data_IF_162067588195
#
_entry.id   IF_162067588195
#
_cell.length_a   1.000
_cell.length_b   1.000
_cell.length_c   1.000
_cell.angle_alpha   90.00
_cell.angle_beta   90.00
_cell.angle_gamma   90.00
#
_symmetry.space_group_name_H-M   'P 1'
#
loop_
_entity.id
_entity.type
_entity.pdbx_description
1 polymer ?
#
# COMPACT_ATOMS: atom_id res chain seq x y z
N UNK A 1 -14.22 -9.67 -22.80
CA UNK A 1 -13.16 -10.14 -22.10
C UNK A 1 -13.44 -11.56 -21.20
N UNK A 2 -13.15 -12.89 -21.81
CA UNK A 2 -13.20 -13.96 -21.15
C UNK A 2 -12.29 -13.89 -20.33
N UNK A 3 -12.58 -13.47 -18.85
CA UNK A 3 -11.38 -14.12 -17.66
C UNK A 3 -11.30 -15.25 -17.34
N UNK A 4 -10.67 -16.00 -18.30
CA UNK A 4 -10.78 -17.85 -18.29
C UNK A 4 -9.53 -18.18 -17.63
N UNK A 5 -8.66 -17.18 -16.82
CA UNK A 5 -7.58 -17.66 -15.73
C UNK A 5 -6.90 -16.83 -15.04
N UNK A 6 -7.68 -17.21 -13.41
CA UNK A 6 -7.52 -16.62 -12.49
C UNK A 6 -5.95 -15.97 -12.24
N UNK A 7 -5.28 -17.12 -12.72
CA UNK A 7 -3.69 -16.80 -12.69
C UNK A 7 -2.85 -15.81 -13.47
N UNK A 8 -3.79 -15.52 -14.12
CA UNK A 8 -3.00 -14.59 -15.37
C UNK A 8 -3.42 -13.37 -14.97
N UNK A 9 -4.62 -13.03 -14.13
CA UNK A 9 -4.94 -11.93 -13.71
C UNK A 9 -4.14 -11.22 -12.69
N UNK A 10 -3.89 -12.24 -11.48
CA UNK A 10 -2.95 -12.17 -11.00
C UNK A 10 -1.64 -11.91 -11.22
N UNK A 11 -0.79 -12.30 -12.32
CA UNK A 11 0.35 -11.86 -13.11
C UNK A 11 0.03 -10.29 -13.40
N UNK A 12 -1.09 -9.99 -14.17
CA UNK A 12 -1.29 -8.66 -14.66
C UNK A 12 -1.17 -7.88 -13.36
N UNK A 13 -1.70 -7.93 -12.64
CA UNK A 13 -2.15 -7.04 -11.08
C UNK A 13 -0.70 -7.20 -10.90
N UNK A 14 0.04 -8.22 -10.64
CA UNK A 14 1.20 -7.76 -10.04
C UNK A 14 2.40 -7.31 -10.74
N UNK A 15 2.62 -7.35 -12.05
CA UNK A 15 3.08 -6.49 -13.18
C UNK A 15 2.52 -4.94 -12.87
N UNK A 16 1.57 -4.43 -12.96
CA UNK A 16 1.08 -3.03 -12.68
C UNK A 16 1.91 -2.41 -11.73
N UNK A 17 1.61 -3.24 -9.99
CA UNK A 17 1.87 -3.07 -8.77
C UNK A 17 3.57 -2.81 -8.59
N UNK A 18 4.47 -3.37 -9.80
CA UNK A 18 5.46 -4.00 -9.76
C UNK A 18 6.35 -2.69 -10.63
N UNK A 19 4.98 -2.18 -11.65
CA UNK A 19 5.43 -0.48 -12.68
C UNK A 19 5.25 0.66 -11.44
N UNK A 20 4.41 0.47 -10.90
CA UNK A 20 3.79 1.64 -9.86
C UNK A 20 4.99 1.27 -9.13
N UNK A 21 5.16 0.67 -7.94
CA UNK A 21 6.49 0.73 -7.02
C UNK A 21 7.67 1.82 -8.08
N UNK A 22 8.39 1.44 -9.16
CA UNK A 22 9.16 1.51 -9.84
C UNK A 22 9.19 2.92 -9.68
N UNK A 23 7.77 3.46 -10.60
CA UNK A 23 7.70 4.59 -11.59
C UNK A 23 7.67 5.77 -9.87
N UNK A 24 6.95 5.08 -8.88
CA UNK A 24 6.82 5.78 -7.65
C UNK A 24 7.71 6.60 -7.05
N UNK A 25 9.18 5.46 -7.01
CA UNK A 25 10.05 5.24 -6.23
C UNK A 25 11.13 6.49 -6.94
N UNK A 26 11.09 6.34 -7.83
CA UNK A 26 11.91 7.10 -8.78
C UNK A 26 11.67 8.82 -8.61
N UNK A 27 9.94 9.21 -8.31
CA UNK A 27 9.29 10.57 -8.25
C UNK A 27 9.95 10.65 -7.04
N UNK A 28 9.89 9.83 -5.77
CA UNK A 28 10.08 9.98 -4.71
C UNK A 28 12.15 10.69 -4.48
N UNK A 29 12.50 9.96 -5.25
CA UNK A 29 14.41 9.93 -5.29
C UNK A 29 14.40 11.54 -5.78
N UNK A 30 13.59 12.22 -6.49
CA UNK A 30 13.31 13.53 -7.02
C UNK A 30 12.79 14.21 -5.95
N UNK A 31 12.73 13.98 -5.29
CA UNK A 31 12.37 14.45 -4.01
C UNK A 31 10.70 15.34 -3.44
N UNK A 32 9.97 14.15 -4.54
CA UNK A 32 8.50 14.29 -4.42
C UNK A 32 7.93 14.10 -3.40
N UNK A 33 6.74 14.89 -2.44
CA UNK A 33 6.75 13.87 -0.92
C UNK A 33 5.39 12.89 -1.34
N UNK A 34 6.01 12.13 -0.29
CA UNK A 34 5.21 10.83 -0.64
C UNK A 34 3.62 11.12 -0.07
N UNK A 35 3.04 12.15 0.82
CA UNK A 35 2.17 12.11 1.35
C UNK A 35 1.09 13.14 0.15
N UNK A 36 2.00 13.83 -0.21
CA UNK A 36 1.48 14.68 -1.15
C UNK A 36 1.21 13.81 -2.47
N UNK A 37 1.93 12.71 -2.85
CA UNK A 37 1.46 11.71 -4.27
C UNK A 37 0.68 11.42 -3.65
N UNK A 38 0.48 10.38 -2.11
CA UNK A 38 -1.00 9.27 -2.16
C UNK A 38 -2.18 10.24 -2.26
N UNK A 39 -1.93 11.80 -1.74
CA UNK A 39 -3.37 12.70 -2.00
C UNK A 39 -3.29 12.66 -3.55
N UNK A 40 -2.49 12.76 -4.33
CA UNK A 40 -2.98 12.66 -6.07
C UNK A 40 -3.62 11.42 -6.60
N UNK A 41 -2.82 10.59 -6.11
CA UNK A 41 -3.17 8.95 -6.65
C UNK A 41 -4.65 8.87 -6.25
N UNK A 42 -4.91 9.15 -4.99
CA UNK A 42 -6.53 8.82 -4.26
C UNK A 42 -7.49 10.30 -5.49
N UNK A 43 -7.08 10.98 -5.66
CA UNK A 43 -7.81 12.22 -5.85
C UNK A 43 -8.20 11.67 -7.21
N UNK A 44 -6.87 11.34 -8.07
CA UNK A 44 -7.19 11.02 -9.72
C UNK A 44 -7.71 9.58 -10.16
N UNK A 45 -7.88 8.37 -8.71
CA UNK A 45 -8.62 7.49 -8.93
C UNK A 45 -9.89 7.71 -8.46
N UNK A 46 -10.31 8.38 -8.07
CA UNK A 46 -11.94 9.06 -7.56
C UNK A 46 -12.17 9.55 -8.85
N UNK A 47 -11.42 10.25 -9.55
CA UNK A 47 -12.17 11.36 -10.58
C UNK A 47 -12.31 10.19 -11.66
N UNK A 48 -11.64 9.49 -11.88
CA UNK A 48 -11.28 8.56 -12.94
C UNK A 48 -12.57 7.30 -12.69
N UNK A 49 -12.79 6.72 -11.66
CA UNK A 49 -13.86 5.97 -11.33
C UNK A 49 -15.24 6.52 -10.58
N UNK A 50 -15.56 7.40 -10.29
CA UNK A 50 -16.77 7.82 -10.07
C UNK A 50 -17.75 8.28 -11.23
N UNK A 51 -17.49 8.07 -12.07
CA UNK A 51 -18.02 8.37 -13.37
C UNK A 51 -18.50 6.96 -14.35
N UNK A 52 -17.56 6.01 -14.03
CA UNK A 52 -17.75 4.67 -14.37
C UNK A 52 -18.54 4.31 -13.34
N UNK A 53 -18.20 4.21 -11.82
CA UNK A 53 -18.71 3.56 -10.73
C UNK A 53 -20.80 4.31 -10.84
N UNK A 54 -21.10 5.39 -11.00
CA UNK A 54 -21.99 6.24 -11.24
C UNK A 54 -22.61 5.35 -12.78
N UNK A 55 -21.80 5.66 -13.49
CA UNK A 55 -22.64 4.86 -15.04
C UNK A 55 -23.55 3.44 -15.31
N UNK A 56 -22.32 2.53 -14.09
CA UNK A 56 -22.98 1.11 -14.62
C UNK A 56 -23.00 0.80 -13.01
N UNK A 57 -23.31 1.34 -12.29
CA UNK A 57 -23.65 0.74 -10.82
C UNK A 57 -25.16 1.78 -9.81
N UNK A 58 -25.42 2.75 -10.63
CA UNK A 58 -26.11 3.68 -10.53
C UNK A 58 -27.52 3.35 -9.33
N UNK A 59 -28.22 1.58 -9.64
CA UNK A 59 -28.87 1.32 -9.03
C UNK A 59 -28.56 1.12 -7.12
N UNK A 60 -27.46 0.38 -7.28
CA UNK A 60 -26.49 0.18 -5.96
C UNK A 60 -26.61 1.32 -5.05
N UNK A 61 -25.85 2.19 -6.22
CA UNK A 61 -25.62 3.60 -4.91
C UNK A 61 -27.02 4.26 -4.37
N UNK A 62 -27.82 3.75 -4.87
CA UNK A 62 -29.27 4.53 -4.50
C UNK A 62 -29.90 3.78 -2.99
N UNK A 63 -29.43 2.45 -2.85
CA UNK A 63 -29.55 1.65 -1.34
C UNK A 63 -28.42 2.15 -0.42
N UNK A 64 -27.81 2.80 -0.23
CA UNK A 64 -26.32 3.68 0.13
C UNK A 64 -27.08 3.61 1.76
N UNK A 65 -26.51 3.32 2.52
CA UNK A 65 -27.44 3.48 4.12
C UNK A 65 -26.01 4.05 4.29
N UNK A 66 -26.40 5.20 5.62
CA UNK A 66 -25.32 6.11 6.25
C UNK A 66 -24.37 4.92 7.01
N UNK A 67 -24.69 3.85 7.65
CA UNK A 67 -23.79 2.65 8.22
C UNK A 67 -22.60 2.25 7.09
N UNK A 68 -23.53 2.44 5.88
CA UNK A 68 -22.65 2.04 4.91
C UNK A 68 -21.26 2.42 4.65
N UNK A 69 -21.69 3.81 4.40
CA UNK A 69 -20.40 4.90 4.04
C UNK A 69 -19.50 4.59 5.37
N UNK A 70 -20.06 5.00 6.50
CA UNK A 70 -19.02 4.94 7.74
C UNK A 70 -18.37 3.77 7.77
N UNK A 71 -18.93 2.67 7.43
CA UNK A 71 -17.86 1.80 7.26
C UNK A 71 -16.55 1.41 5.93
N UNK A 72 -17.36 2.13 4.91
CA UNK A 72 -16.31 2.48 4.24
C UNK A 72 -15.06 3.53 4.33
N UNK A 73 -16.23 5.17 5.17
CA UNK A 73 -14.63 5.67 5.43
C UNK A 73 -13.63 5.34 6.58
N UNK A 74 -14.37 4.46 7.48
CA UNK A 74 -13.62 3.67 8.62
C UNK A 74 -12.59 3.14 7.58
N UNK A 75 -12.73 1.97 6.75
CA UNK A 75 -11.80 0.84 5.93
C UNK A 75 -11.00 2.13 5.47
N UNK A 76 -11.61 2.88 4.48
CA UNK A 76 -10.15 3.77 3.91
C UNK A 76 -9.37 4.62 4.79
N UNK A 77 -9.80 4.95 5.75
CA UNK A 77 -9.03 5.47 7.09
C UNK A 77 -7.55 4.30 7.74
N UNK A 78 -8.61 2.92 7.76
CA UNK A 78 -7.44 2.12 8.79
C UNK A 78 -6.52 1.91 7.41
N UNK A 79 -7.03 1.45 6.12
CA UNK A 79 -5.89 0.88 5.27
C UNK A 79 -5.24 1.70 4.53
N UNK A 80 -6.19 3.00 4.08
CA UNK A 80 -5.04 3.90 3.29
C UNK A 80 -4.60 4.70 4.56
N UNK A 81 -5.06 5.41 5.10
CA UNK A 81 -4.10 6.67 6.07
C UNK A 81 -3.53 6.31 6.75
N UNK A 82 -3.81 5.27 7.88
CA UNK A 82 -3.00 4.75 8.89
C UNK A 82 -1.75 3.42 8.25
N UNK A 83 -1.94 2.81 7.30
CA UNK A 83 -1.28 1.83 7.18
C UNK A 83 -0.41 2.81 6.11
N UNK A 84 -0.58 3.71 5.38
CA UNK A 84 0.28 4.03 4.38
C UNK A 84 1.30 5.26 5.38
N UNK A 85 0.98 5.93 6.67
CA UNK A 85 1.52 7.14 7.14
C UNK A 85 2.07 6.36 8.20
N UNK A 86 1.96 5.05 8.52
CA UNK A 86 2.85 4.23 9.87
C UNK A 86 3.86 3.51 9.19
N UNK A 87 3.70 3.38 7.70
CA UNK A 87 4.78 2.48 7.40
C UNK A 87 6.19 3.30 6.57
N UNK A 88 5.54 4.68 6.04
CA UNK A 88 5.96 5.99 5.62
C UNK A 88 7.25 6.23 6.93
N UNK A 89 6.11 6.62 8.48
CA UNK A 89 7.28 6.83 9.16
C UNK A 89 7.69 5.63 10.09
N UNK A 90 7.54 4.20 10.09
CA UNK A 90 8.22 3.51 10.35
C UNK A 90 9.41 3.11 9.19
N UNK A 91 9.74 3.12 7.92
CA UNK A 91 11.03 3.16 7.30
C UNK A 91 11.50 3.92 7.32
N UNK A 92 11.34 5.70 7.85
CA UNK A 92 12.57 6.40 8.02
C UNK A 92 13.03 6.17 9.49
N UNK A 93 12.93 5.22 10.26
CA UNK A 93 13.55 4.52 11.53
C UNK A 93 14.21 2.99 11.38
N UNK A 94 13.75 2.72 10.39
CA UNK A 94 14.10 1.01 10.04
C UNK A 94 14.90 0.71 8.92
N UNK A 95 15.09 0.07 8.36
CA UNK A 95 16.12 -1.06 7.37
C UNK A 95 14.69 -1.03 6.15
N UNK A 96 15.26 -1.67 4.79
CA UNK A 96 14.89 -1.87 3.71
C UNK A 96 14.30 -3.18 4.39
N UNK A 97 15.22 -4.25 4.11
CA UNK A 97 15.22 -5.46 4.75
C UNK A 97 14.10 -5.78 6.11
N UNK A 98 14.12 -5.20 7.12
CA UNK A 98 12.93 -4.94 7.89
C UNK A 98 11.51 -4.84 7.26
N UNK A 99 11.51 -3.38 6.38
CA UNK A 99 10.28 -3.74 6.08
C UNK A 99 9.44 -4.39 4.69
N UNK A 100 10.80 -5.33 3.96
CA UNK A 100 10.00 -5.94 3.18
C UNK A 100 9.69 -7.43 3.82
N UNK A 101 11.00 -7.50 4.84
CA UNK A 101 9.96 -8.69 5.90
C UNK A 101 8.75 -8.35 6.51
N UNK A 102 8.37 -7.71 6.86
CA UNK A 102 7.40 -7.27 7.80
C UNK A 102 5.98 -7.57 6.77
N UNK A 103 6.43 -6.76 5.12
CA UNK A 103 5.39 -6.70 4.38
C UNK A 103 5.00 -8.26 3.95
N UNK A 104 6.04 -8.98 3.87
CA UNK A 104 5.90 -10.39 3.51
C UNK A 104 5.53 -11.09 4.11
N UNK A 105 5.16 -10.71 5.76
CA UNK A 105 4.34 -11.25 6.96
C UNK A 105 2.56 -10.99 6.40
N UNK A 106 2.36 -9.88 5.77
CA UNK A 106 0.97 -9.52 5.51
C UNK A 106 -0.30 -10.79 4.97
N UNK A 107 0.44 -11.97 4.05
CA UNK A 107 -0.70 -12.98 4.32
C UNK A 107 -0.54 -13.84 5.98
N UNK A 108 0.49 -14.05 6.11
CA UNK A 108 0.06 -14.59 7.53
C UNK A 108 -0.61 -13.78 8.94
N UNK A 109 -0.82 -12.41 8.58
CA UNK A 109 -1.04 -11.20 9.72
C UNK A 109 -2.87 -11.77 9.20
N UNK A 110 -2.81 -11.07 8.08
CA UNK A 110 -4.32 -11.84 7.14
C UNK A 110 -4.85 -12.92 7.81
N UNK A 111 -4.21 -13.97 7.04
CA UNK A 111 -4.69 -15.39 7.82
C UNK A 111 -5.33 -15.42 9.42
N UNK A 112 -4.73 -15.03 10.34
CA UNK A 112 -4.88 -15.32 11.82
C UNK A 112 -6.12 -14.39 11.76
N UNK A 113 -6.01 -13.07 11.29
CA UNK A 113 -7.04 -11.85 11.85
C UNK A 113 -8.66 -12.64 11.27
N UNK A 114 -8.53 -13.19 9.79
CA UNK A 114 -9.97 -13.94 9.30
C UNK A 114 -10.03 -15.23 9.90
N UNK A 115 -9.05 -15.75 10.86
CA UNK A 115 -9.33 -17.07 11.55
C UNK A 115 -10.08 -16.52 13.05
N UNK A 116 -8.95 -15.42 13.62
CA UNK A 116 -9.72 -14.52 14.98
C UNK A 116 -11.28 -14.01 14.70
N UNK A 117 -11.83 -13.70 13.55
CA UNK A 117 -13.26 -13.22 13.08
C UNK A 117 -13.99 -14.05 12.67
N UNK A 118 -13.36 -14.88 12.55
CA UNK A 118 -14.41 -16.88 12.48
C UNK A 118 -14.82 -16.12 10.82
N UNK A 119 -14.12 -15.40 10.05
CA UNK A 119 -14.63 -15.54 8.44
C UNK A 119 -13.98 -16.80 7.97
N UNK A 120 -12.86 -17.32 8.35
CA UNK A 120 -12.07 -18.33 7.92
C UNK A 120 -12.12 -19.28 8.39
N UNK A 121 -12.54 -21.13 8.37
CA UNK A 121 -12.44 -22.05 8.47
C UNK A 121 -11.07 -23.21 7.92
N UNK A 122 -10.58 -23.08 9.13
CA UNK A 122 -9.59 -24.10 9.06
C UNK A 122 -9.57 -26.13 9.20
N UNK A 123 -10.31 -26.14 8.10
CA UNK A 123 -10.76 -28.11 8.18
C UNK A 123 -9.17 -28.98 7.82
N UNK A 124 -8.55 -29.37 8.80
CA UNK A 124 -7.19 -29.86 8.88
C UNK A 124 -6.97 -31.05 8.69
N UNK A 125 -8.63 -31.80 8.00
CA UNK A 125 -8.39 -33.07 7.21
C UNK A 125 -8.88 -32.80 5.69
N UNK A 126 -8.80 -31.51 5.34
CA UNK A 126 -9.50 -30.93 3.96
C UNK A 126 -8.51 -30.78 3.15
N UNK A 127 -8.46 -30.85 1.95
CA UNK A 127 -7.33 -30.72 0.94
C UNK A 127 -6.68 -29.13 1.24
N UNK A 128 -8.26 -28.40 0.76
CA UNK A 128 -8.34 -27.34 1.28
C UNK A 128 -7.75 -26.44 1.99
N UNK A 129 -7.71 -27.13 3.79
CA UNK A 129 -7.13 -26.76 5.08
C UNK A 129 -5.94 -27.08 5.08
N UNK A 130 -5.25 -28.21 4.74
CA UNK A 130 -3.97 -28.30 4.50
C UNK A 130 -3.39 -27.39 3.81
N UNK A 131 -3.88 -27.02 2.35
CA UNK A 131 -3.22 -25.75 1.19
C UNK A 131 -2.91 -24.71 2.28
N UNK A 132 -4.02 -23.96 3.11
CA UNK A 132 -4.20 -22.50 3.75
C UNK A 132 -2.43 -23.02 4.55
N UNK A 133 -2.80 -23.97 5.74
CA UNK A 133 -1.33 -24.14 6.61
C UNK A 133 -0.11 -24.08 6.20
N UNK A 134 -0.10 -24.72 4.54
CA UNK A 134 0.76 -24.58 3.55
C UNK A 134 1.52 -23.65 3.05
N UNK A 135 0.52 -22.93 2.76
CA UNK A 135 1.01 -21.59 2.12
C UNK A 135 1.42 -20.51 3.49
N UNK A 136 0.63 -20.89 4.22
CA UNK A 136 1.22 -19.94 5.81
C UNK A 136 2.64 -20.41 5.78
N UNK A 137 2.71 -21.39 6.30
CA UNK A 137 4.03 -22.20 6.42
C UNK A 137 5.05 -21.38 5.32
N UNK A 138 4.82 -21.55 4.54
CA UNK A 138 5.47 -21.04 3.30
C UNK A 138 5.69 -19.82 3.34
N UNK A 139 4.99 -18.71 3.85
CA UNK A 139 5.13 -17.23 3.71
C UNK A 139 5.66 -17.28 4.99
N UNK A 140 5.81 -17.55 6.05
CA UNK A 140 6.77 -17.62 7.54
C UNK A 140 8.43 -17.89 7.18
N UNK A 141 8.56 -18.69 6.38
CA UNK A 141 9.54 -19.10 6.11
C UNK A 141 9.98 -18.43 5.45
N UNK A 142 10.03 -17.70 4.07
CA UNK A 142 10.28 -16.67 3.66
C UNK A 142 10.33 -15.16 3.98
N UNK A 143 9.50 -14.69 5.22
CA UNK A 143 9.64 -13.99 6.14
C UNK A 143 11.15 -14.13 7.18
N UNK A 144 11.07 -15.27 7.41
CA UNK A 144 12.30 -15.64 8.19
C UNK A 144 13.86 -16.03 7.37
N UNK A 145 13.54 -16.33 5.95
CA UNK A 145 14.64 -15.77 5.31
C UNK A 145 14.90 -14.73 5.37
N UNK A 146 14.44 -13.93 4.56
CA UNK A 146 14.43 -11.95 4.53
C UNK A 146 14.54 -11.89 5.71
N UNK A 147 14.62 -11.94 6.82
CA UNK A 147 14.99 -11.37 8.51
C UNK A 147 16.47 -11.71 8.58
N UNK A 148 17.00 -13.28 8.46
CA UNK A 148 18.12 -13.55 8.61
C UNK A 148 18.65 -13.36 7.33
N UNK A 149 18.52 -13.70 6.22
CA UNK A 149 19.49 -13.29 4.85
C UNK A 149 20.52 -11.79 4.83
N UNK A 150 21.81 -12.26 4.94
CA UNK A 150 22.89 -10.72 5.19
C UNK A 150 23.00 -10.98 3.81
N UNK A 151 22.07 -10.33 2.82
CA UNK A 151 23.08 -10.34 1.14
C UNK A 151 23.93 -9.65 1.13
N UNK A 152 25.22 -9.42 0.27
CA UNK A 152 25.82 -7.91 -0.47
C UNK A 152 24.87 -6.58 -0.51
N UNK A 153 26.00 -5.74 0.10
CA UNK A 153 24.79 -4.23 -0.51
C UNK A 153 25.18 -4.10 -1.73
N UNK A 154 23.79 -4.67 -2.52
CA UNK A 154 23.45 -3.68 -3.43
C UNK A 154 23.69 -2.46 -3.87
N UNK A 155 25.23 -1.79 -3.83
CA UNK A 155 25.20 -0.32 -4.57
C UNK A 155 24.30 -0.34 -5.87
N UNK A 156 23.15 0.69 -5.67
CA UNK A 156 22.52 0.67 -7.24
C UNK A 156 23.24 1.29 -8.07
N UNK A 157 23.43 0.61 -9.00
CA UNK A 157 24.49 0.51 -10.08
C UNK A 157 23.68 1.37 -10.93
N UNK A 158 23.97 3.00 -10.56
CA UNK A 158 23.45 4.42 -11.29
C UNK A 158 24.71 5.27 -11.00
N UNK A 159 25.33 4.88 -10.65
CA UNK A 159 26.82 5.88 -10.31
C UNK A 159 27.39 6.56 -11.85
N UNK A 160 26.79 7.00 -12.96
CA UNK A 160 27.18 6.79 -14.27
C UNK A 160 26.26 8.17 -14.60
N UNK A 161 25.91 9.14 -13.91
CA UNK A 161 25.97 10.65 -13.95
C UNK A 161 27.17 11.80 -12.91
N UNK A 162 28.25 11.01 -12.61
CA UNK A 162 29.17 12.03 -12.43
C UNK A 162 30.04 12.30 -13.57
N UNK A 163 29.25 13.57 -14.10
CA UNK A 163 30.27 14.46 -15.20
C UNK A 163 29.86 16.11 -15.16
N UNK A 164 28.94 16.28 -14.15
CA UNK A 164 29.01 17.74 -13.82
C UNK A 164 28.38 17.71 -12.59
N UNK A 165 29.13 17.81 -11.68
CA UNK A 165 29.38 18.03 -10.04
C UNK A 165 30.39 18.39 -9.12
N UNK A 166 30.55 19.72 -8.81
CA UNK A 166 31.42 20.13 -8.10
C UNK A 166 32.07 19.55 -6.57
N UNK A 167 33.04 18.77 -5.98
CA UNK A 167 33.32 18.68 -5.02
C UNK A 167 33.28 19.41 -3.97
N UNK A 168 32.16 18.82 -2.91
CA UNK A 168 31.85 19.08 -1.94
C UNK A 168 31.66 18.07 -0.82
N UNK A 169 32.93 17.88 0.07
CA UNK A 169 32.95 16.89 1.36
C UNK A 169 31.95 17.31 2.17
N UNK A 170 30.66 16.51 1.92
CA UNK A 170 29.96 15.39 2.87
C UNK A 170 30.24 14.45 3.14
N UNK A 171 30.68 13.91 4.82
CA UNK A 171 30.88 12.83 5.21
C UNK A 171 29.70 12.07 5.19
N UNK A 172 29.83 10.87 5.20
CA UNK A 172 28.99 10.00 4.62
C UNK A 172 29.04 9.44 6.35
N UNK A 173 27.55 10.39 7.32
CA UNK A 173 27.65 9.92 8.12
C UNK A 173 26.71 8.69 8.09
N UNK A 174 27.42 7.54 8.26
CA UNK A 174 26.26 6.42 8.42
C UNK A 174 25.69 6.32 9.64
N UNK A 175 24.68 7.00 9.85
CA UNK A 175 23.44 7.19 10.59
C UNK A 175 23.59 5.35 11.23
N UNK A 176 23.88 5.35 12.37
CA UNK A 176 23.88 4.31 13.53
C UNK A 176 22.98 4.59 14.30
N UNK A 177 21.17 4.50 13.59
CA UNK A 177 19.94 4.31 14.83
C UNK A 177 20.51 3.94 15.86
N UNK A 178 20.43 4.52 16.84
CA UNK A 178 19.89 4.15 17.75
C UNK A 178 19.19 2.66 18.43
N UNK A 179 19.48 1.61 18.62
CA UNK A 179 18.78 0.65 18.95
C UNK A 179 17.34 0.67 19.75
N UNK A 180 16.80 1.70 20.45
CA UNK A 180 15.39 1.98 20.15
C UNK A 180 14.96 2.76 19.35
N UNK A 181 15.65 4.01 18.33
CA UNK A 181 14.86 4.09 17.29
C UNK A 181 15.26 3.34 16.36
N UNK A 182 15.13 2.26 15.95
CA UNK A 182 15.12 0.98 15.24
C UNK A 182 14.13 0.08 15.84
N UNK A 183 13.42 -0.25 16.84
CA UNK A 183 12.50 -0.79 17.34
C UNK A 183 11.55 -0.31 17.20
N UNK A 184 11.65 1.33 17.71
CA UNK A 184 10.52 1.83 17.34
C UNK A 184 9.81 1.95 15.60
N UNK A 185 10.79 1.97 14.99
CA UNK A 185 10.67 1.70 13.26
C UNK A 185 10.10 0.35 12.84
N UNK A 186 10.46 -0.74 13.78
CA UNK A 186 9.81 -1.79 13.21
C UNK A 186 8.33 -1.65 13.91
N UNK A 187 8.34 -1.38 15.34
CA UNK A 187 6.83 -1.44 15.74
C UNK A 187 5.90 -0.36 14.77
N UNK A 188 6.57 0.67 14.08
CA UNK A 188 5.39 1.33 13.39
C UNK A 188 4.90 0.44 12.29
N UNK A 189 6.21 -0.28 11.75
CA UNK A 189 5.96 -1.07 10.67
C UNK A 189 5.18 -2.40 10.64
N UNK A 190 4.98 -3.00 11.72
CA UNK A 190 4.33 -4.25 12.48
C UNK A 190 2.57 -3.52 12.48
N UNK A 191 2.94 -2.23 13.22
CA UNK A 191 1.65 -2.05 12.94
C UNK A 191 0.44 -1.37 11.82
N UNK A 192 1.53 -0.96 10.37
CA UNK A 192 1.28 -0.38 9.00
C UNK A 192 0.48 -1.62 8.66
N UNK A 193 1.32 -2.82 8.71
CA UNK A 193 0.83 -4.23 7.91
C UNK A 193 -0.16 -4.62 8.83
N UNK A 194 -0.44 -4.94 10.21
CA UNK A 194 -1.70 -4.96 10.49
C UNK A 194 -2.83 -4.07 10.34
N UNK A 195 -2.68 -2.99 10.48
CA UNK A 195 -4.04 -2.17 9.74
C UNK A 195 -3.88 -2.87 8.03
N UNK A 196 -3.43 -2.96 7.17
CA UNK A 196 -3.02 -3.58 6.11
C UNK A 196 -3.89 -4.60 6.02
N UNK A 197 -3.52 -5.79 6.58
CA UNK A 197 -4.44 -6.96 6.78
C UNK A 197 -5.55 -6.88 7.34
N UNK A 198 -6.26 -6.23 8.49
CA UNK A 198 -7.11 -5.68 8.52
C UNK A 198 -8.02 -5.09 7.88
N UNK A 199 -7.60 -4.59 7.14
CA UNK A 199 -8.31 -3.91 5.97
C UNK A 199 -8.63 -4.62 5.02
N UNK A 200 -7.66 -5.04 4.62
CA UNK A 200 -7.68 -6.86 3.77
C UNK A 200 -9.54 -7.82 3.98
N UNK A 201 -9.13 -8.05 4.88
CA UNK A 201 -10.37 -8.86 6.06
C UNK A 201 -11.76 -8.38 6.24
N UNK A 202 -11.66 -6.93 6.34
CA UNK A 202 -12.74 -5.99 6.29
C UNK A 202 -13.53 -5.81 5.25
N UNK A 203 -12.26 -5.33 3.94
CA UNK A 203 -13.33 -5.49 2.68
C UNK A 203 -13.27 -6.65 2.40
N UNK A 204 -13.37 -7.94 2.53
CA UNK A 204 -13.89 -8.77 2.31
C UNK A 204 -15.67 -9.25 2.72
N UNK A 205 -15.71 -8.23 4.16
CA UNK A 205 -16.92 -8.34 4.44
C UNK A 205 -17.96 -7.85 4.48
N UNK A 206 -17.49 -6.44 4.19
CA UNK A 206 -17.90 -5.68 3.75
C UNK A 206 -18.58 -5.61 1.92
N UNK A 207 -18.04 -6.28 1.29
CA UNK A 207 -18.05 -7.03 0.33
C UNK A 207 -19.36 -8.16 0.03
N UNK A 208 -19.48 -8.81 1.50
CA UNK A 208 -20.49 -9.76 1.29
C UNK A 208 -21.84 -8.76 1.53
N UNK A 209 -21.80 -8.01 1.98
CA UNK A 209 -22.91 -6.81 2.27
C UNK A 209 -23.13 -5.93 1.40
N UNK A 210 -22.37 -5.67 0.43
CA UNK A 210 -22.22 -4.63 -0.30
C UNK A 210 -21.74 -5.06 -1.71
N UNK A 211 -22.55 -5.75 -2.62
CA UNK A 211 -21.73 -6.61 -3.64
C UNK A 211 -21.31 -5.59 -5.07
N UNK A 212 -21.36 -4.65 -4.79
CA UNK A 212 -20.88 -3.57 -6.35
C UNK A 212 -19.33 -3.09 -5.49
N UNK A 213 -18.86 -3.91 -5.88
CA UNK A 213 -17.00 -3.79 -6.12
C UNK A 213 -16.90 -2.47 -6.64
N UNK A 214 -17.12 -1.66 -7.50
CA UNK A 214 -16.41 -0.85 -8.58
C UNK A 214 -17.10 0.44 -7.89
N UNK A 215 -18.40 0.66 -7.08
CA UNK A 215 -18.64 1.76 -6.86
C UNK A 215 -18.08 1.64 -5.01
N UNK A 216 -17.71 0.41 -4.27
CA UNK A 216 -17.21 0.12 -3.07
C UNK A 216 -15.29 1.16 -2.94
N UNK A 217 -15.16 0.70 -4.23
CA UNK A 217 -13.81 0.83 -4.35
C UNK A 217 -14.05 2.78 -4.38
N UNK A 218 -14.39 2.93 -5.27
CA UNK A 218 -14.71 4.84 -5.97
C UNK A 218 -15.07 5.56 -4.55
N UNK A 219 -16.25 4.71 -3.52
CA UNK A 219 -16.13 5.40 -2.10
C UNK A 219 -15.15 5.61 -1.51
N UNK A 220 -14.47 4.28 -1.38
CA UNK A 220 -12.78 4.34 -1.06
C UNK A 220 -11.87 5.47 -0.96
N UNK A 221 -11.59 5.23 -2.40
CA UNK A 221 -10.57 6.47 -2.93
C UNK A 221 -11.50 7.93 -2.79
N UNK A 222 -12.55 8.18 -2.30
CA UNK A 222 -12.98 9.51 -2.18
C UNK A 222 -12.65 10.06 -0.95
N UNK A 223 -13.02 8.69 0.03
CA UNK A 223 -12.70 8.90 1.48
C UNK A 223 -11.41 9.05 2.06
N UNK A 224 -10.37 8.14 1.26
CA UNK A 224 -8.80 8.72 1.38
C UNK A 224 -8.38 9.79 0.64
N UNK A 225 -9.07 10.21 -0.45
CA UNK A 225 -8.58 11.76 -0.42
C UNK A 225 -8.97 12.00 0.71
N UNK A 226 -10.02 12.57 0.82
CA UNK A 226 -10.06 13.43 1.91
C UNK A 226 -8.81 13.11 3.25
N UNK A 227 -8.76 12.23 3.69
CA UNK A 227 -8.51 11.78 4.85
C UNK A 227 -6.90 11.96 4.41
N UNK A 228 -5.95 11.96 3.26
CA UNK A 228 -4.73 11.70 2.74
C UNK A 228 -4.83 13.49 2.83
N UNK A 229 -5.46 14.38 2.39
CA UNK A 229 -5.30 15.79 1.96
C UNK A 229 -5.70 16.17 3.35
N UNK A 230 -5.96 15.75 4.18
CA UNK A 230 -5.90 16.00 5.71
C UNK A 230 -4.43 16.14 6.22
N UNK A 231 -4.11 14.87 5.92
CA UNK A 231 -2.41 14.27 6.89
C UNK A 231 -1.65 15.34 5.39
N UNK A 232 -1.20 15.60 4.48
CA UNK A 232 -0.60 16.24 3.70
C UNK A 232 -0.79 17.75 4.11
N UNK A 233 -1.72 18.34 4.31
CA UNK A 233 -1.75 19.81 4.61
C UNK A 233 -0.68 19.68 6.06
N UNK A 234 -1.19 18.79 7.08
CA UNK A 234 -0.67 18.48 8.48
C UNK A 234 0.75 18.42 8.51
N UNK A 235 1.52 17.67 7.48
CA UNK A 235 2.96 17.36 7.33
C UNK A 235 3.57 18.01 6.05
N UNK A 236 3.14 18.74 5.22
CA UNK A 236 3.04 19.93 4.00
C UNK A 236 3.17 20.83 3.78
N UNK A 237 2.96 21.49 5.09
CA UNK A 237 2.57 23.24 5.33
C UNK A 237 2.57 24.19 4.00
N UNK A 238 4.10 24.05 3.13
CA UNK A 238 4.79 24.81 2.21
C UNK A 238 3.81 24.47 0.67
N UNK A 239 3.14 25.79 0.59
CA UNK A 239 2.53 25.39 -0.79
C UNK A 239 3.15 25.33 -1.80
N UNK A 240 4.73 25.26 -2.14
CA UNK A 240 5.58 25.37 -3.01
C UNK A 240 5.57 23.93 -3.46
N UNK A 241 5.40 23.12 -2.66
CA UNK A 241 5.45 21.12 -2.75
C UNK A 241 4.38 20.79 -2.76
N UNK A 242 2.99 21.38 -3.09
CA UNK A 242 1.99 21.13 -3.62
C UNK A 242 1.56 21.42 -5.30
N UNK A 243 2.79 22.07 -5.76
CA UNK A 243 2.81 22.87 -6.83
C UNK A 243 2.97 21.22 -7.85
N UNK A 244 2.65 20.69 -8.68
CA UNK A 244 2.49 20.06 -9.61
C UNK A 244 3.81 20.68 -10.76
N UNK A 245 4.67 20.06 -10.87
CA UNK A 245 5.33 20.09 -11.76
C UNK A 245 5.30 19.08 -12.68
N UNK A 246 5.71 19.77 -14.45
CA UNK A 246 5.09 18.71 -15.08
C UNK A 246 5.92 17.73 -15.91
N UNK A 247 6.48 17.13 -14.45
CA UNK A 247 7.42 16.01 -14.26
C UNK A 247 7.13 14.87 -14.15
N UNK A 248 8.36 13.83 -13.88
CA UNK A 248 7.91 12.45 -13.57
C UNK A 248 6.88 12.17 -12.25
N UNK A 249 6.73 13.35 -11.29
CA UNK A 249 5.34 13.42 -10.58
C UNK A 249 4.28 12.73 -10.92
N UNK A 250 3.65 13.48 -11.99
CA UNK A 250 2.59 13.45 -12.68
C UNK A 250 2.71 11.99 -13.46
N UNK A 251 3.99 11.69 -14.22
CA UNK A 251 3.74 10.19 -15.03
C UNK A 251 3.25 9.35 -14.01
N UNK A 252 3.94 9.54 -12.78
CA UNK A 252 3.67 8.75 -12.08
C UNK A 252 2.25 8.46 -10.94
N UNK A 253 1.59 9.80 -10.65
CA UNK A 253 0.03 9.77 -10.70
C UNK A 253 -0.72 8.89 -11.76
N UNK A 254 -0.42 9.43 -12.78
CA UNK A 254 -1.03 9.04 -14.19
C UNK A 254 -1.04 7.22 -14.16
N UNK A 255 -0.09 6.73 -13.68
CA UNK A 255 -0.05 5.43 -14.07
C UNK A 255 -0.53 4.46 -12.93
N UNK A 256 0.09 5.59 -11.64
CA UNK A 256 -0.59 4.89 -10.42
C UNK A 256 -1.96 5.01 -10.35
N UNK A 257 -3.22 5.71 -10.86
CA UNK A 257 -4.64 5.26 -11.31
C UNK A 257 -4.69 4.13 -12.05
N UNK A 258 -4.09 3.57 -12.92
CA UNK A 258 -4.54 1.92 -13.54
C UNK A 258 -4.83 1.30 -13.10
N UNK A 259 -4.28 1.28 -11.56
CA UNK A 259 -3.91 -0.14 -10.74
C UNK A 259 -5.52 -0.28 -10.24
N UNK A 260 -6.44 1.21 -10.13
CA UNK A 260 -7.84 0.63 -9.53
C UNK A 260 -9.17 0.79 -10.34
N UNK A 261 -8.76 0.11 -11.28
CA UNK A 261 -9.29 -0.47 -12.72
C UNK A 261 -9.80 -2.02 -12.27
#
# INVERSE_FOLDING_TARGET
>A
MDIKNPYAVVLIIQLIYTGMYVISKAAFNEGFSTYIFIFYRQAAATILLAPLAFAFERKSAASLSFMVLLKMFILALLGITFSLNLYNVGLRYTSATVASAVTNSVPVITFFLALLLRMESVRLKSISGIAKILGVAICLAGVVTIAFYRGPHLNPLNQHHHLFSHKNNSSHHTQIHSKATWIKGTFFMIAANTFWSLWLVLQGILLKEFSSKLLLTTFQCFFSTIQSFVVALAFEREISRWRLSMDLGLLAIAYCTQEQF
#
